data_IF_823846012872
#
_entry.id   IF_823846012872
#
_cell.length_a   1.000
_cell.length_b   1.000
_cell.length_c   1.000
_cell.angle_alpha   90.00
_cell.angle_beta   90.00
_cell.angle_gamma   90.00
#
_symmetry.space_group_name_H-M   'P 1'
#
loop_
_entity.id
_entity.type
_entity.pdbx_description
1 polymer ?
#
# COMPACT_ATOMS: atom_id res chain seq x y z
N UNK A 1 65.61 -11.93 -10.11
CA UNK A 1 66.11 -10.94 -10.88
C UNK A 1 64.96 -10.66 -12.64
N UNK A 2 65.39 -9.23 -12.47
CA UNK A 2 64.51 -8.22 -12.63
C UNK A 2 64.05 -7.93 -14.03
N UNK A 3 62.23 -7.36 -14.56
CA UNK A 3 62.30 -6.03 -14.89
C UNK A 3 61.15 -5.50 -14.46
N UNK A 4 61.36 -4.17 -14.18
CA UNK A 4 60.00 -3.49 -13.85
C UNK A 4 60.09 -2.54 -15.35
N UNK A 5 58.71 -2.56 -15.48
CA UNK A 5 58.07 -1.56 -16.10
C UNK A 5 57.07 -0.53 -15.90
N UNK A 6 57.14 0.21 -15.26
CA UNK A 6 55.78 1.07 -15.00
C UNK A 6 55.18 1.81 -16.56
N UNK A 7 53.93 1.80 -16.69
CA UNK A 7 53.44 2.97 -17.37
C UNK A 7 52.06 4.29 -16.76
N UNK A 8 52.51 5.10 -16.41
CA UNK A 8 51.67 5.65 -16.37
C UNK A 8 50.81 6.42 -17.55
N UNK A 9 49.72 6.34 -17.52
CA UNK A 9 48.92 6.95 -18.18
C UNK A 9 47.83 8.14 -18.01
N UNK A 10 48.56 9.68 -17.94
CA UNK A 10 47.94 10.83 -17.76
C UNK A 10 47.20 11.08 -19.01
N UNK A 11 46.22 11.89 -18.90
CA UNK A 11 45.89 12.80 -19.91
C UNK A 11 44.11 12.10 -19.73
N UNK A 12 43.42 13.02 -19.64
CA UNK A 12 43.09 14.63 -19.73
C UNK A 12 41.35 15.32 -19.26
N UNK A 13 41.38 16.15 -18.88
CA UNK A 13 40.28 17.05 -18.63
C UNK A 13 39.74 17.14 -19.73
N UNK A 14 38.67 16.97 -20.14
CA UNK A 14 37.29 17.74 -21.27
C UNK A 14 36.11 18.05 -20.17
N UNK A 15 36.54 19.48 -20.02
CA UNK A 15 35.46 20.21 -19.85
C UNK A 15 34.80 21.04 -21.18
N UNK A 16 33.64 20.45 -21.59
CA UNK A 16 32.86 22.08 -22.69
C UNK A 16 31.52 21.54 -22.83
N UNK A 17 30.46 22.48 -22.47
CA UNK A 17 29.45 22.80 -23.12
C UNK A 17 28.21 22.32 -23.33
N UNK A 18 27.43 22.21 -22.08
CA UNK A 18 25.45 23.08 -21.82
C UNK A 18 25.33 22.80 -23.34
N UNK A 19 24.19 21.69 -23.77
CA UNK A 19 23.22 21.85 -25.03
C UNK A 19 22.09 22.83 -24.07
N UNK A 20 21.72 23.90 -24.19
CA UNK A 20 20.71 24.48 -23.98
C UNK A 20 19.27 23.87 -24.50
N UNK A 21 18.45 23.58 -23.55
CA UNK A 21 17.32 22.99 -24.10
C UNK A 21 16.22 24.33 -24.34
N UNK A 22 15.78 24.64 -25.22
CA UNK A 22 15.15 25.54 -25.56
C UNK A 22 13.77 25.80 -24.88
N UNK A 23 13.57 26.90 -24.60
CA UNK A 23 12.11 27.45 -23.69
C UNK A 23 10.80 27.02 -24.49
N UNK A 24 9.98 26.07 -23.99
CA UNK A 24 8.92 26.75 -24.07
C UNK A 24 7.73 26.81 -23.43
N UNK A 25 7.79 28.47 -23.31
CA UNK A 25 7.32 29.10 -22.45
C UNK A 25 5.92 29.00 -22.95
N UNK A 26 4.86 28.34 -22.45
CA UNK A 26 3.00 28.53 -22.09
C UNK A 26 2.78 29.06 -21.12
N UNK A 27 2.37 29.75 -20.75
CA UNK A 27 1.73 30.25 -19.93
C UNK A 27 0.64 29.76 -18.82
N UNK A 28 0.89 30.40 -17.48
CA UNK A 28 0.22 30.03 -16.33
C UNK A 28 -0.17 31.57 -15.69
N UNK A 29 -1.58 31.74 -14.67
CA UNK A 29 -2.74 31.55 -15.16
C UNK A 29 -3.58 32.85 -15.17
N UNK A 30 -4.91 32.71 -15.71
CA UNK A 30 -5.64 33.80 -15.99
C UNK A 30 -6.36 33.67 -14.57
N UNK A 31 -6.52 34.70 -13.44
CA UNK A 31 -7.43 34.77 -12.65
C UNK A 31 -8.86 35.11 -12.50
N UNK A 32 -10.11 34.18 -13.13
CA UNK A 32 -11.43 35.10 -12.35
C UNK A 32 -12.32 33.72 -11.87
N UNK A 33 -12.96 33.88 -11.07
CA UNK A 33 -13.90 35.01 -10.44
C UNK A 33 -14.52 34.44 -8.97
N UNK A 34 -14.37 35.14 -8.52
CA UNK A 34 -15.36 35.13 -6.97
C UNK A 34 -16.36 34.95 -6.46
N UNK A 35 -17.16 33.72 -5.70
CA UNK A 35 -18.46 33.55 -5.80
C UNK A 35 -19.33 35.11 -5.22
N UNK A 36 -19.97 35.48 -5.76
CA UNK A 36 -21.27 36.16 -5.80
C UNK A 36 -22.47 35.78 -4.35
N UNK A 37 -22.86 37.03 -3.25
CA UNK A 37 -23.08 36.60 -2.25
C UNK A 37 -24.83 36.48 -2.04
N UNK A 38 -25.22 35.90 -1.37
CA UNK A 38 -26.73 35.55 -0.43
C UNK A 38 -27.53 36.68 -0.78
N UNK A 39 -28.90 36.73 -1.35
CA UNK A 39 -29.82 37.35 -0.87
C UNK A 39 -31.26 36.46 -0.24
N UNK A 40 -31.68 36.58 1.11
CA UNK A 40 -33.17 37.35 1.74
C UNK A 40 -33.24 38.56 2.29
N UNK A 41 -34.41 38.80 2.65
CA UNK A 41 -35.70 38.28 2.48
C UNK A 41 -37.09 39.47 2.20
N UNK A 42 -38.28 38.94 1.65
CA UNK A 42 -39.74 39.67 2.12
C UNK A 42 -40.94 38.77 1.91
N UNK A 43 -41.38 38.77 3.34
CA UNK A 43 -42.63 38.79 4.36
C UNK A 43 -43.97 39.11 3.21
N UNK A 44 -44.77 38.09 3.99
CA UNK A 44 -45.78 38.17 4.18
C UNK A 44 -47.24 39.51 3.86
N UNK A 45 -48.42 39.65 3.53
CA UNK A 45 -49.57 38.51 4.50
C UNK A 45 -50.77 38.21 3.96
N UNK A 46 -52.17 37.76 4.94
CA UNK A 46 -53.28 37.47 4.75
C UNK A 46 -54.15 36.71 4.65
N UNK A 47 -55.10 36.54 5.77
CA UNK A 47 -56.18 35.24 5.77
C UNK A 47 -57.30 35.68 4.70
N UNK A 48 -58.58 35.14 4.85
CA UNK A 48 -59.29 33.94 5.29
C UNK A 48 -60.77 33.27 5.30
N UNK A 49 -60.78 31.68 5.88
CA UNK A 49 -62.29 31.20 5.79
C UNK A 49 -62.66 30.74 5.51
N UNK A 50 -63.63 29.55 5.21
CA UNK A 50 -64.12 28.88 6.35
C UNK A 50 -64.85 27.56 5.38
N UNK A 51 -65.20 26.55 6.45
CA UNK A 51 -66.01 25.55 6.09
C UNK A 51 -66.05 24.61 4.65
N UNK A 52 -66.15 22.96 5.01
CA UNK A 52 -67.36 22.22 5.30
C UNK A 52 -67.09 20.90 5.18
N UNK A 53 -67.35 20.29 6.23
CA UNK A 53 -67.78 18.68 5.89
C UNK A 53 -69.19 18.37 6.14
N UNK A 54 -69.34 17.44 5.20
CA UNK A 54 -70.38 16.26 5.67
C UNK A 54 -69.64 14.75 4.86
N UNK A 55 -69.40 13.65 5.70
CA UNK A 55 -70.14 12.16 5.52
C UNK A 55 -69.67 11.09 4.71
N UNK A 56 -69.10 10.34 5.23
CA UNK A 56 -69.13 9.00 4.95
C UNK A 56 -70.26 8.17 4.46
N UNK A 57 -70.38 6.93 3.73
CA UNK A 57 -69.12 5.88 4.00
C UNK A 57 -69.62 4.64 2.30
N UNK A 58 -68.86 4.56 1.67
CA UNK A 58 -68.88 3.31 0.98
C UNK A 58 -67.53 2.62 1.00
N UNK A 59 -67.30 0.85 1.40
CA UNK A 59 -66.28 -0.18 1.22
C UNK A 59 -65.95 0.14 -0.59
N UNK A 60 -64.55 0.30 -0.33
CA UNK A 60 -63.39 -0.57 -1.32
C UNK A 60 -62.61 -1.16 -0.82
N UNK A 61 -62.59 -2.27 -0.37
CA UNK A 61 -61.25 -3.07 0.20
C UNK A 61 -60.41 -2.79 -0.53
N UNK A 62 -59.20 -1.81 0.31
CA UNK A 62 -58.08 -1.67 -0.25
C UNK A 62 -57.08 -3.13 -0.32
N UNK A 63 -56.29 -3.46 -0.89
CA UNK A 63 -55.03 -4.76 -1.31
C UNK A 63 -53.90 -4.12 -0.10
N UNK A 64 -54.45 -5.69 0.75
CA UNK A 64 -52.92 -5.52 1.86
C UNK A 64 -51.59 -5.17 1.73
N UNK A 65 -51.66 -4.12 2.04
CA UNK A 65 -50.02 -3.79 2.28
C UNK A 65 -49.19 -5.04 2.17
N UNK A 66 -48.11 -5.08 1.34
CA UNK A 66 -46.68 -6.29 1.47
C UNK A 66 -46.57 -5.55 3.10
N UNK A 67 -46.33 -6.84 3.54
CA UNK A 67 -45.85 -7.31 4.79
C UNK A 67 -44.32 -6.89 4.59
N UNK A 68 -43.90 -5.74 5.69
CA UNK A 68 -42.62 -5.36 6.22
C UNK A 68 -41.91 -6.16 6.16
N UNK A 69 -40.77 -6.83 5.41
CA UNK A 69 -39.85 -8.18 5.62
C UNK A 69 -39.55 -7.33 6.48
N UNK A 70 -39.40 -8.32 7.70
CA UNK A 70 -38.10 -7.81 9.04
C UNK A 70 -36.92 -7.86 8.39
N UNK A 71 -36.05 -6.65 8.58
CA UNK A 71 -34.75 -6.52 8.14
C UNK A 71 -33.89 -7.98 9.16
N UNK A 72 -33.40 -8.37 8.10
CA UNK A 72 -32.75 -9.50 8.80
C UNK A 72 -31.83 -9.20 10.30
N UNK A 73 -32.12 -9.90 11.41
CA UNK A 73 -31.80 -9.81 12.82
C UNK A 73 -30.13 -10.03 12.45
N UNK A 74 -29.25 -8.51 12.67
CA UNK A 74 -27.78 -8.14 12.65
C UNK A 74 -27.42 -9.66 13.34
N UNK A 75 -27.01 -10.38 11.71
CA UNK A 75 -25.97 -12.04 12.63
C UNK A 75 -25.28 -11.64 13.47
N UNK A 76 -24.74 -12.25 14.38
CA UNK A 76 -24.10 -11.80 15.27
C UNK A 76 -22.37 -11.62 14.93
N UNK A 77 -21.86 -10.55 14.04
CA UNK A 77 -20.86 -10.53 14.11
C UNK A 77 -19.39 -11.15 14.94
N UNK A 78 -19.33 -12.56 14.32
CA UNK A 78 -18.15 -13.66 15.41
C UNK A 78 -16.68 -13.20 14.52
N UNK A 79 -16.15 -12.07 15.49
CA UNK A 79 -15.11 -11.47 15.08
C UNK A 79 -14.36 -13.22 14.32
N UNK A 80 -13.31 -12.78 13.78
CA UNK A 80 -12.75 -13.90 12.97
C UNK A 80 -11.29 -14.41 13.89
N UNK A 81 -11.95 -15.88 14.67
CA UNK A 81 -10.70 -16.10 14.94
C UNK A 81 -9.28 -16.14 14.84
N UNK A 82 -8.13 -16.18 15.24
CA UNK A 82 -7.02 -16.18 14.76
C UNK A 82 -6.37 -17.72 14.54
N UNK A 83 -6.00 -17.68 13.36
CA UNK A 83 -5.42 -19.17 13.11
C UNK A 83 -4.23 -19.01 14.08
N UNK A 84 -3.58 -20.17 13.56
CA UNK A 84 -1.75 -20.26 14.55
C UNK A 84 -0.86 -19.49 13.37
N UNK A 85 -0.23 -18.85 14.51
CA UNK A 85 1.20 -18.21 13.95
C UNK A 85 1.80 -19.01 12.56
N UNK A 86 1.96 -18.65 11.60
CA UNK A 86 3.28 -19.27 10.62
C UNK A 86 4.06 -19.86 11.39
N UNK A 87 4.60 -20.23 11.15
CA UNK A 87 5.69 -21.39 11.70
C UNK A 87 6.77 -21.44 10.27
N UNK A 88 6.78 -21.28 8.83
CA UNK A 88 7.31 -21.16 7.82
C UNK A 88 8.74 -20.23 8.34
N UNK A 89 10.10 -20.81 8.16
CA UNK A 89 11.09 -19.84 8.60
C UNK A 89 11.12 -18.57 8.00
N UNK A 90 10.94 -19.06 6.65
CA UNK A 90 11.48 -17.61 5.92
C UNK A 90 10.04 -16.98 5.96
N UNK A 91 9.04 -16.87 5.80
CA UNK A 91 7.70 -16.29 6.47
C UNK A 91 7.74 -15.44 8.16
N UNK A 92 8.50 -16.11 9.07
CA UNK A 92 8.94 -15.26 10.56
C UNK A 92 9.93 -14.80 9.97
N UNK A 93 10.91 -14.76 9.56
CA UNK A 93 11.95 -14.21 8.92
C UNK A 93 11.37 -12.79 8.45
N UNK A 94 10.79 -12.88 7.64
CA UNK A 94 10.43 -11.58 6.99
C UNK A 94 9.72 -10.56 7.69
N UNK A 95 8.51 -11.23 8.78
CA UNK A 95 7.79 -10.64 9.43
C UNK A 95 8.83 -9.51 11.06
N UNK A 96 9.81 -10.54 11.03
CA UNK A 96 10.87 -10.29 12.02
C UNK A 96 11.47 -9.00 11.42
N UNK A 97 11.79 -8.64 10.14
CA UNK A 97 12.49 -7.97 9.23
C UNK A 97 11.49 -6.51 9.32
N UNK A 98 9.82 -6.37 9.10
CA UNK A 98 8.93 -5.56 9.31
C UNK A 98 8.82 -5.20 11.03
N UNK A 99 8.93 -5.87 11.73
CA UNK A 99 9.46 -5.61 13.17
C UNK A 99 10.35 -4.96 13.30
N UNK A 100 11.57 -5.55 13.26
CA UNK A 100 13.08 -5.13 13.54
C UNK A 100 13.38 -4.08 12.74
N UNK A 101 13.61 -3.50 12.13
CA UNK A 101 13.48 -2.66 10.83
C UNK A 101 12.57 -2.02 9.83
N UNK A 102 11.44 -2.52 9.36
CA UNK A 102 10.77 -1.29 8.77
C UNK A 102 10.02 -0.63 9.66
N UNK A 103 9.34 -1.39 10.35
CA UNK A 103 8.69 -0.14 11.76
C UNK A 103 9.41 0.67 12.26
N UNK A 104 10.81 0.65 12.95
CA UNK A 104 11.78 1.54 13.16
C UNK A 104 12.08 2.41 12.74
N UNK A 105 12.23 2.33 11.49
CA UNK A 105 13.50 2.76 10.15
C UNK A 105 11.96 4.06 9.79
N UNK A 106 10.47 3.29 9.35
CA UNK A 106 9.34 4.57 9.12
C UNK A 106 9.05 5.68 10.31
N UNK A 107 9.39 5.07 11.32
CA UNK A 107 9.32 5.60 12.57
C UNK A 107 10.59 6.83 12.99
N UNK A 108 11.38 6.84 12.04
CA UNK A 108 12.63 7.43 11.53
C UNK A 108 13.77 7.55 12.84
N UNK A 109 14.08 5.93 13.07
CA UNK A 109 15.25 5.20 13.11
C UNK A 109 16.36 5.05 12.48
N UNK A 110 17.46 5.48 12.82
CA UNK A 110 18.48 5.07 11.85
C UNK A 110 18.96 3.73 11.31
N UNK A 111 18.23 3.72 9.74
CA UNK A 111 18.13 2.68 8.82
C UNK A 111 19.47 1.64 8.97
N UNK A 112 20.17 2.63 8.81
CA UNK A 112 21.92 1.96 8.67
C UNK A 112 22.73 1.09 10.00
N UNK A 113 22.19 1.70 10.74
CA UNK A 113 22.14 0.77 12.50
C UNK A 113 20.98 -0.08 12.16
N UNK A 114 20.37 -0.17 11.85
CA UNK A 114 19.22 -1.36 12.26
C UNK A 114 19.40 -2.31 11.05
N UNK A 115 19.80 -2.07 10.14
CA UNK A 115 20.33 -2.88 9.12
C UNK A 115 21.24 -3.89 9.15
N UNK A 116 22.24 -3.20 9.79
CA UNK A 116 23.40 -3.60 10.25
C UNK A 116 23.20 -4.59 11.52
N UNK A 117 22.45 -4.02 12.92
CA UNK A 117 22.45 -4.50 14.35
C UNK A 117 21.41 -5.88 13.64
N UNK A 118 20.37 -5.87 12.64
CA UNK A 118 19.86 -7.30 12.56
C UNK A 118 21.18 -8.24 11.50
N UNK A 119 21.90 -7.60 10.87
CA UNK A 119 22.60 -8.69 9.89
C UNK A 119 22.43 -8.77 8.62
N UNK A 120 22.16 -7.44 8.13
CA UNK A 120 22.05 -7.03 6.50
C UNK A 120 23.66 -6.71 6.05
N UNK A 121 23.82 -7.32 4.92
CA UNK A 121 25.77 -7.04 3.83
C UNK A 121 24.73 -5.50 3.25
N UNK A 122 25.42 -4.50 3.38
CA UNK A 122 25.37 -3.88 1.74
C UNK A 122 25.91 -4.68 0.91
N UNK A 123 25.32 -4.01 -0.09
CA UNK A 123 26.02 -4.63 -1.76
C UNK A 123 25.26 -3.90 -2.77
N UNK A 124 25.94 -2.69 -3.08
CA UNK A 124 25.66 -1.73 -4.30
C UNK A 124 24.99 -1.14 -3.14
N UNK A 125 23.67 -0.46 -3.48
CA UNK A 125 22.66 0.53 -3.06
C UNK A 125 21.73 -0.38 -2.16
N UNK A 126 22.00 -1.66 -1.98
CA UNK A 126 20.99 -2.36 -1.50
C UNK A 126 21.80 -3.27 0.18
N UNK A 127 20.86 -3.47 0.86
CA UNK A 127 20.98 -4.38 1.61
C UNK A 127 20.08 -5.78 1.68
N UNK A 128 20.93 -6.57 1.81
CA UNK A 128 20.87 -8.22 1.50
C UNK A 128 20.83 -9.07 2.89
N UNK A 129 20.15 -9.56 3.13
CA UNK A 129 20.19 -10.88 4.37
C UNK A 129 19.87 -11.92 3.31
N UNK A 130 21.02 -12.39 3.16
CA UNK A 130 20.59 -14.11 2.48
C UNK A 130 19.87 -15.16 3.13
N UNK A 131 19.32 -16.01 2.73
CA UNK A 131 19.16 -17.13 3.50
C UNK A 131 19.80 -18.35 2.12
N UNK A 132 18.34 -19.02 2.38
CA UNK A 132 19.12 -20.55 1.75
C UNK A 132 19.51 -19.88 0.03
N UNK A 133 20.54 -19.90 -0.57
CA UNK A 133 20.60 -20.11 -2.22
C UNK A 133 19.56 -20.69 -2.99
N UNK A 134 18.86 -19.49 -3.75
CA UNK A 134 19.06 -18.47 -4.29
C UNK A 134 18.00 -17.68 -3.65
N UNK A 135 17.46 -17.72 -2.21
CA UNK A 135 16.55 -16.77 -1.53
C UNK A 135 17.46 -16.12 -0.88
N UNK A 136 16.37 -14.30 -0.82
CA UNK A 136 17.30 -13.54 0.11
C UNK A 136 16.23 -12.44 0.43
N UNK A 137 16.28 -11.96 1.68
CA UNK A 137 15.43 -10.64 1.92
C UNK A 137 16.53 -9.15 1.65
N UNK A 138 15.90 -8.67 0.68
CA UNK A 138 17.00 -7.14 0.24
C UNK A 138 16.27 -5.93 0.66
N UNK A 139 16.58 -4.99 1.34
CA UNK A 139 15.69 -3.58 1.70
C UNK A 139 16.68 -2.56 0.69
N UNK A 140 15.85 -1.90 0.19
CA UNK A 140 16.24 -0.62 -0.37
C UNK A 140 16.29 0.51 0.82
N UNK A 141 17.59 1.07 0.32
CA UNK A 141 18.10 2.60 0.74
C UNK A 141 16.79 3.50 0.92
N UNK A 142 16.01 3.86 2.24
CA UNK A 142 15.14 4.90 2.38
C UNK A 142 15.79 6.19 1.60
N UNK A 143 15.09 6.51 0.44
CA UNK A 143 15.77 7.85 -0.04
C UNK A 143 15.33 9.02 0.60
N UNK A 144 14.36 10.17 -0.08
CA UNK A 144 14.04 11.22 0.66
C UNK A 144 12.73 10.86 1.23
N UNK A 145 12.13 9.98 0.97
CA UNK A 145 10.71 9.47 1.53
C UNK A 145 11.11 8.48 2.65
N UNK A 146 11.02 9.10 3.58
CA UNK A 146 11.63 7.69 5.00
C UNK A 146 10.57 7.34 5.54
N UNK A 147 9.19 7.51 5.15
CA UNK A 147 7.98 6.77 6.06
C UNK A 147 7.61 5.74 4.88
N UNK A 148 8.72 4.81 4.22
CA UNK A 148 8.67 3.76 3.66
C UNK A 148 9.65 2.71 3.19
N UNK A 149 9.21 1.82 3.82
CA UNK A 149 10.42 0.66 3.89
C UNK A 149 9.88 -0.58 2.69
N UNK A 150 10.99 -0.07 2.06
CA UNK A 150 10.86 -1.18 0.52
C UNK A 150 11.79 -2.36 1.24
N UNK A 151 10.70 -3.69 0.77
CA UNK A 151 11.47 -4.84 1.04
C UNK A 151 11.41 -5.48 -0.42
N UNK A 152 12.15 -6.31 -0.88
CA UNK A 152 12.09 -7.24 -1.93
C UNK A 152 12.42 -8.72 -1.32
N UNK A 153 11.68 -9.25 -2.14
CA UNK A 153 12.20 -10.64 -0.95
C UNK A 153 12.34 -11.66 -2.67
N UNK A 154 13.01 -12.34 -2.91
CA UNK A 154 13.20 -13.44 -3.58
C UNK A 154 13.19 -15.01 -3.04
N UNK A 155 11.81 -16.03 -3.17
CA UNK A 155 12.07 -17.47 -2.41
C UNK A 155 11.16 -18.16 -3.56
N UNK A 156 10.64 -19.57 -2.32
CA UNK A 156 10.55 -20.56 -3.84
C UNK A 156 9.20 -20.47 -4.18
N UNK A 157 9.66 -21.32 -5.58
CA UNK A 157 8.56 -21.58 -6.47
C UNK A 157 7.54 -22.30 -6.30
N UNK A 158 7.60 -22.94 -4.87
CA UNK A 158 6.43 -23.78 -4.69
C UNK A 158 5.07 -22.77 -3.96
N UNK A 159 4.40 -23.82 -4.58
CA UNK A 159 2.93 -22.70 -4.69
C UNK A 159 2.50 -22.09 -2.84
N UNK A 160 2.78 -23.45 -2.05
CA UNK A 160 2.89 -23.80 -0.80
C UNK A 160 3.70 -22.10 -0.06
N UNK A 161 4.52 -21.95 -0.32
CA UNK A 161 5.54 -20.46 0.04
C UNK A 161 5.13 -19.26 -0.33
N UNK A 162 3.88 -19.35 -1.41
CA UNK A 162 3.27 -17.77 -1.39
C UNK A 162 2.34 -17.71 -0.56
N UNK A 163 1.69 -18.77 -0.60
CA UNK A 163 0.43 -18.63 0.53
C UNK A 163 0.60 -18.57 1.70
N UNK A 164 1.62 -19.21 2.22
CA UNK A 164 2.19 -19.09 3.45
C UNK A 164 2.43 -17.44 3.97
N UNK A 165 3.41 -17.00 2.86
CA UNK A 165 3.65 -15.40 2.80
C UNK A 165 2.69 -14.74 2.79
N UNK A 166 1.21 -15.25 2.37
CA UNK A 166 0.30 -14.48 2.17
C UNK A 166 -0.45 -14.43 3.31
N UNK A 167 -0.64 -15.40 4.04
CA UNK A 167 -1.26 -15.92 5.01
C UNK A 167 -0.58 -15.05 6.43
N UNK A 168 0.98 -15.38 6.70
CA UNK A 168 1.86 -14.46 7.36
C UNK A 168 1.74 -13.09 7.72
N UNK A 169 1.62 -12.31 6.31
CA UNK A 169 1.28 -11.10 5.63
C UNK A 169 0.33 -10.50 6.58
N UNK A 170 -0.69 -11.44 6.15
CA UNK A 170 -2.56 -11.36 6.48
C UNK A 170 -2.38 -11.00 7.95
N UNK A 171 -2.17 -12.01 8.75
CA UNK A 171 -1.80 -12.18 10.14
C UNK A 171 -1.24 -11.36 10.82
N UNK A 172 -0.24 -10.74 10.52
CA UNK A 172 1.00 -10.16 11.04
C UNK A 172 0.19 -8.39 11.10
N UNK A 173 -0.91 -8.31 10.27
CA UNK A 173 -0.89 -6.58 9.20
C UNK A 173 -2.37 -6.55 10.79
N UNK A 174 -2.82 -7.53 10.56
CA UNK A 174 -4.70 -7.75 11.21
C UNK A 174 -4.78 -7.59 12.48
N UNK A 175 -3.79 -8.73 13.30
CA UNK A 175 -3.29 -9.02 14.47
C UNK A 175 -2.33 -8.58 15.02
N UNK A 176 -1.33 -8.38 14.34
CA UNK A 176 0.31 -8.02 15.30
C UNK A 176 0.69 -6.89 15.61
N UNK A 177 0.28 -5.74 14.07
CA UNK A 177 0.58 -4.72 13.68
C UNK A 177 -0.42 -3.84 14.83
N UNK A 178 0.36 -2.97 15.14
CA UNK A 178 -0.31 -1.56 15.92
C UNK A 178 0.21 -0.53 15.21
N UNK A 179 -1.01 0.45 14.89
CA UNK A 179 -2.43 0.19 14.35
C UNK A 179 -2.95 -1.28 13.44
N UNK A 180 -4.08 -2.18 14.14
CA UNK A 180 -4.20 -2.78 13.10
C UNK A 180 -4.52 -2.39 11.69
N UNK A 181 -4.03 -3.19 10.72
CA UNK A 181 -4.80 -3.03 9.48
C UNK A 181 -5.62 -4.37 9.12
N UNK A 182 -6.41 -3.13 8.00
CA UNK A 182 -7.87 -3.69 7.55
C UNK A 182 -7.01 -4.13 5.93
N UNK A 183 -7.80 -5.00 5.46
CA UNK A 183 -7.45 -5.29 4.25
C UNK A 183 -8.40 -4.70 3.01
N UNK A 184 -7.63 -4.16 1.89
CA UNK A 184 -8.36 -3.03 0.71
C UNK A 184 -8.48 -3.64 -0.17
N UNK A 185 -7.21 -4.25 -0.43
CA UNK A 185 -7.19 -4.76 -1.95
C UNK A 185 -6.50 -6.52 -2.07
N UNK A 186 -7.47 -6.55 -3.02
CA UNK A 186 -6.84 -8.52 -3.21
C UNK A 186 -7.07 -8.05 -4.93
N UNK A 187 -6.37 -7.87 -5.66
CA UNK A 187 -6.36 -7.76 -7.28
C UNK A 187 -5.42 -8.33 -8.21
N UNK A 188 -5.37 -8.49 -9.39
CA UNK A 188 -4.35 -8.65 -10.11
C UNK A 188 -4.51 -7.00 -11.36
N UNK A 189 -2.83 -7.13 -11.74
CA UNK A 189 -2.81 -6.06 -13.03
C UNK A 189 -1.88 -6.75 -13.80
N UNK A 190 -1.93 -6.33 -15.25
CA UNK A 190 -0.61 -6.35 -16.13
C UNK A 190 -0.38 -5.03 -16.53
N UNK A 191 0.80 -5.18 -16.19
CA UNK A 191 1.83 -4.27 -16.68
C UNK A 191 2.59 -4.56 -17.87
N UNK A 192 3.65 -3.40 -18.65
CA UNK A 192 4.34 -3.68 -19.48
C UNK A 192 5.30 -4.70 -19.35
N UNK A 193 6.07 -4.81 -18.03
CA UNK A 193 6.97 -5.63 -17.44
C UNK A 193 6.64 -7.02 -17.05
N UNK A 194 5.22 -6.95 -16.11
CA UNK A 194 4.95 -7.97 -15.40
C UNK A 194 3.64 -8.00 -14.86
N UNK A 195 3.37 -8.67 -14.55
CA UNK A 195 2.00 -9.23 -13.66
C UNK A 195 2.21 -9.20 -12.17
N UNK A 196 1.23 -8.01 -11.77
CA UNK A 196 1.42 -8.11 -10.05
C UNK A 196 0.18 -8.20 -9.73
N UNK A 197 0.42 -9.21 -8.78
CA UNK A 197 -0.83 -9.64 -7.97
C UNK A 197 -0.72 -8.94 -6.35
N UNK A 198 -1.47 -7.71 -6.47
CA UNK A 198 -1.36 -6.85 -4.71
C UNK A 198 -2.55 -7.28 -3.97
N UNK A 199 -2.02 -7.66 -2.59
CA UNK A 199 -2.58 -7.79 -1.78
C UNK A 199 -2.13 -6.15 -0.85
N UNK A 200 -3.55 -5.54 -0.24
CA UNK A 200 -2.67 -4.60 0.25
C UNK A 200 -3.63 -4.19 1.94
N UNK A 201 -2.88 -3.80 2.76
CA UNK A 201 -3.51 -3.40 4.35
C UNK A 201 -3.59 -1.78 4.34
N UNK A 202 -4.38 -1.51 5.01
CA UNK A 202 -4.47 0.07 5.89
C UNK A 202 -5.39 -0.05 6.95
N UNK A 203 -5.07 1.30 7.99
CA UNK A 203 -5.44 1.58 9.28
C UNK A 203 -6.65 2.94 8.35
N UNK A 204 -7.19 3.01 7.36
CA UNK A 204 -7.63 4.02 7.03
C UNK A 204 -9.12 4.10 8.07
N UNK A 205 -9.36 2.59 8.54
CA UNK A 205 -10.53 2.91 9.72
C UNK A 205 -9.95 3.64 10.92
N UNK A 206 -8.78 3.55 11.22
CA UNK A 206 -7.88 4.06 12.44
C UNK A 206 -7.71 5.41 11.69
N UNK A 207 -7.47 6.45 10.89
CA UNK A 207 -7.20 7.55 10.41
C UNK A 207 -5.77 7.55 9.76
N UNK A 208 -5.45 6.27 8.87
CA UNK A 208 -4.80 5.79 7.57
C UNK A 208 -3.63 6.64 7.55
N UNK A 209 -2.71 5.99 8.88
CA UNK A 209 -1.75 5.76 9.46
C UNK A 209 -0.16 5.32 8.70
N UNK A 210 -1.09 4.12 8.57
CA UNK A 210 0.12 2.93 8.26
C UNK A 210 -0.54 2.23 7.30
N UNK A 211 -0.16 1.83 6.24
CA UNK A 211 -0.33 0.76 5.00
C UNK A 211 0.74 -0.37 4.90
N UNK A 212 0.23 -1.52 4.57
CA UNK A 212 1.31 -3.03 3.99
C UNK A 212 0.59 -3.13 2.87
N UNK A 213 1.40 -3.29 1.73
CA UNK A 213 1.47 -3.81 -0.02
C UNK A 213 2.48 -5.03 0.43
N UNK A 214 1.62 -5.87 -0.34
CA UNK A 214 3.14 -7.39 -0.69
C UNK A 214 1.94 -7.34 -2.36
N UNK A 215 3.00 -7.32 -3.14
CA UNK A 215 3.12 -7.89 -4.79
C UNK A 215 3.56 -8.74 -5.03
N UNK A 216 3.21 -9.84 -5.76
CA UNK A 216 3.96 -10.57 -5.81
C UNK A 216 3.88 -10.37 -7.80
N UNK A 217 4.92 -10.41 -7.99
CA UNK A 217 5.89 -10.81 -9.58
C UNK A 217 5.90 -11.92 -10.56
N UNK A 218 5.01 -12.00 -11.64
CA UNK A 218 5.39 -12.55 -12.44
C UNK A 218 5.78 -12.35 -13.71
N UNK A 219 6.14 -12.92 -15.04
CA UNK A 219 6.29 -12.22 -16.21
C UNK A 219 4.90 -12.45 -16.50
N UNK A 220 5.02 -11.62 -17.95
CA UNK A 220 3.82 -11.64 -18.72
C UNK A 220 3.37 -13.08 -19.08
N UNK A 221 3.77 -13.84 -19.31
CA UNK A 221 3.79 -15.38 -19.62
C UNK A 221 3.08 -16.22 -18.58
N UNK A 222 3.31 -15.38 -17.09
CA UNK A 222 3.15 -16.08 -15.91
C UNK A 222 3.96 -17.07 -15.48
N UNK A 223 5.49 -17.16 -15.71
CA UNK A 223 6.47 -17.50 -15.53
C UNK A 223 7.13 -17.30 -14.22
N UNK A 224 7.42 -17.54 -13.54
CA UNK A 224 8.74 -16.95 -12.22
C UNK A 224 9.33 -15.90 -13.32
N UNK A 225 9.85 -14.44 -12.27
CA UNK A 225 10.49 -13.83 -12.88
C UNK A 225 11.57 -14.34 -12.67
N UNK A 226 12.02 -14.81 -11.74
CA UNK A 226 13.88 -15.43 -11.50
C UNK A 226 13.89 -17.19 -12.48
N UNK A 227 14.72 -17.44 -12.40
CA UNK A 227 14.81 -18.65 -13.00
C UNK A 227 14.64 -19.64 -11.90
N UNK A 228 14.81 -20.02 -10.59
CA UNK A 228 14.79 -20.52 -9.41
C UNK A 228 14.38 -20.09 -8.06
N UNK A 229 13.58 -18.87 -8.52
CA UNK A 229 13.30 -18.15 -7.18
C UNK A 229 11.45 -17.20 -7.60
N UNK A 230 10.89 -17.33 -7.08
CA UNK A 230 9.55 -15.73 -7.31
C UNK A 230 10.15 -14.87 -6.56
N UNK A 231 9.70 -13.42 -7.05
CA UNK A 231 9.95 -12.33 -6.50
C UNK A 231 8.51 -11.73 -6.03
N UNK A 232 8.68 -11.20 -5.30
CA UNK A 232 7.51 -10.13 -4.32
C UNK A 232 8.73 -8.85 -3.58
N UNK A 233 7.92 -7.69 -3.83
CA UNK A 233 7.60 -6.33 -3.01
C UNK A 233 7.04 -6.59 -2.26
N UNK A 234 7.22 -6.00 -0.55
CA UNK A 234 6.50 -5.57 0.51
C UNK A 234 6.74 -4.00 0.62
N UNK A 235 5.99 -3.64 1.02
CA UNK A 235 6.13 -2.44 1.35
C UNK A 235 5.39 -1.70 2.68
N UNK A 236 5.88 -1.65 3.47
CA UNK A 236 5.65 -0.61 4.62
C UNK A 236 5.77 0.46 4.59
N UNK A 237 4.64 1.08 4.94
CA UNK A 237 4.38 3.21 5.06
C UNK A 237 4.01 3.62 6.25
N UNK A 238 4.42 4.65 6.52
CA UNK A 238 3.23 5.18 8.15
C UNK A 238 2.78 6.84 7.20
N UNK A 239 2.08 7.52 7.51
CA UNK A 239 2.10 8.77 6.82
C UNK A 239 2.71 9.64 8.05
N UNK A 240 3.87 10.89 7.77
CA UNK A 240 4.31 11.30 8.48
C UNK A 240 3.61 11.68 9.79
N UNK A 241 3.90 12.38 10.65
CA UNK A 241 3.39 13.05 12.04
C UNK A 241 3.71 14.64 11.49
#
# INVERSE_FOLDING_TARGET
>A
MPMRLALVSLIALGAVASTASAQEQTAAPAPAAAPAPAAAPAQAPAAPVDQAAPAAPADQAAPAAPAAEAAPAAESYVAPVRGPRTTDPFTVRLLDVLDKVCKPQVAGGDFAQLVKDYGFKKKKEQWIFALEKPFNITLDNPGSNRNVCTVTIDYSQAQEQAQELANGLHDWATWENSPQLRLIRNDQTVGSDFRRFTVSWDDAWAGGRAGLVYMRLKKLDETSVGKNFERAQILYSTTSR
#
